data_IF_783078273156
#
_entry.id   IF_783078273156
#
_cell.length_a   1.000
_cell.length_b   1.000
_cell.length_c   1.000
_cell.angle_alpha   90.00
_cell.angle_beta   90.00
_cell.angle_gamma   90.00
#
_symmetry.space_group_name_H-M   'P 1'
#
loop_
_entity.id
_entity.type
_entity.pdbx_description
1 polymer ?
#
# COMPACT_ATOMS: atom_id res chain seq x y z
N UNK A 1 5.93 -29.92 9.53
CA UNK A 1 6.02 -29.30 8.89
C UNK A 1 5.78 -28.10 9.15
N UNK A 2 6.62 -27.13 10.12
CA UNK A 2 6.22 -25.67 10.88
C UNK A 2 5.17 -24.57 10.25
N UNK A 3 4.00 -24.71 10.32
CA UNK A 3 3.11 -23.39 10.38
C UNK A 3 3.82 -22.91 11.58
N UNK A 4 4.66 -21.79 10.88
CA UNK A 4 4.90 -20.59 11.49
C UNK A 4 3.88 -19.08 11.49
N UNK A 5 2.78 -18.77 11.99
CA UNK A 5 1.64 -17.81 12.16
C UNK A 5 2.82 -16.93 12.10
N UNK A 6 3.60 -16.64 11.75
CA UNK A 6 4.48 -15.22 11.34
C UNK A 6 3.16 -14.97 10.38
N UNK A 7 1.98 -13.84 10.78
CA UNK A 7 1.45 -12.66 10.36
C UNK A 7 2.75 -12.06 9.64
N UNK A 8 3.17 -12.56 8.08
CA UNK A 8 3.61 -12.04 7.50
C UNK A 8 3.83 -10.74 7.58
N UNK A 9 4.43 -9.84 8.45
CA UNK A 9 4.80 -8.50 8.66
C UNK A 9 5.07 -7.99 6.95
N UNK A 10 3.94 -7.82 6.16
CA UNK A 10 4.31 -7.51 4.69
C UNK A 10 5.14 -6.12 4.96
N UNK A 11 6.56 -6.30 4.74
CA UNK A 11 7.63 -5.09 4.77
C UNK A 11 7.00 -4.11 3.89
N UNK A 12 6.67 -3.36 4.14
CA UNK A 12 5.94 -1.90 2.76
C UNK A 12 7.31 -0.89 3.15
N UNK A 13 7.87 -0.61 1.95
CA UNK A 13 8.48 0.73 1.19
C UNK A 13 7.84 1.67 0.98
N UNK A 14 8.07 2.77 1.92
CA UNK A 14 6.92 4.00 1.32
C UNK A 14 8.27 5.17 1.19
N UNK A 15 8.21 6.38 0.67
CA UNK A 15 9.22 7.86 0.84
C UNK A 15 7.74 8.55 1.18
N UNK A 16 8.01 9.68 2.57
CA UNK A 16 7.83 10.55 2.88
C UNK A 16 7.83 11.87 1.76
N UNK A 17 8.59 11.66 0.55
CA UNK A 17 8.52 12.63 0.02
C UNK A 17 10.70 13.01 0.14
N UNK A 18 11.56 12.62 0.98
CA UNK A 18 12.86 12.78 1.18
C UNK A 18 13.28 11.80 1.43
N UNK A 19 12.80 10.94 2.67
CA UNK A 19 13.57 9.66 2.86
C UNK A 19 12.94 8.03 2.83
N UNK A 20 12.83 6.95 2.50
CA UNK A 20 12.20 5.59 2.82
C UNK A 20 11.99 5.59 3.98
N UNK A 21 10.85 5.21 4.36
CA UNK A 21 10.19 4.17 5.65
C UNK A 21 9.88 3.35 5.49
N UNK A 22 10.01 2.52 6.68
CA UNK A 22 9.52 0.81 6.63
C UNK A 22 8.16 1.25 7.01
N UNK A 23 6.72 1.07 6.43
CA UNK A 23 6.09 0.57 6.86
C UNK A 23 5.33 -0.68 7.06
N UNK A 24 4.19 -0.87 8.08
CA UNK A 24 3.93 -2.17 8.26
C UNK A 24 2.20 -2.34 7.91
N UNK A 25 1.67 -3.09 7.65
CA UNK A 25 0.39 -3.39 7.19
C UNK A 25 -0.45 -4.45 8.13
N UNK A 26 -1.27 -3.80 8.71
CA UNK A 26 -1.56 -3.75 10.14
C UNK A 26 -3.63 -4.03 9.35
N UNK A 27 -4.20 -5.35 9.69
CA UNK A 27 -5.34 -5.53 9.82
C UNK A 27 -6.53 -4.62 10.67
N UNK A 28 -7.40 -4.10 10.44
CA UNK A 28 -8.13 -3.16 10.99
C UNK A 28 -9.18 -3.90 11.78
N UNK A 29 -9.21 -4.08 13.19
CA UNK A 29 -9.73 -5.11 14.28
C UNK A 29 -11.66 -5.18 13.58
N UNK A 30 -11.80 -4.25 12.92
CA UNK A 30 -12.80 -4.25 11.76
C UNK A 30 -13.31 -4.74 10.81
N UNK A 31 -12.51 -5.37 10.24
CA UNK A 31 -12.10 -6.64 9.38
C UNK A 31 -12.34 -6.06 7.53
N UNK A 32 -12.68 -4.94 7.87
CA UNK A 32 -12.77 -4.03 5.93
C UNK A 32 -12.08 -3.70 5.58
N UNK A 33 -11.17 -3.24 6.31
CA UNK A 33 -9.46 -2.46 5.96
C UNK A 33 -7.91 -2.66 6.20
N UNK A 34 -7.42 -2.71 5.91
CA UNK A 34 -5.95 -2.75 5.96
C UNK A 34 -5.03 -0.74 6.28
N UNK A 35 -4.62 -0.54 7.39
CA UNK A 35 -3.78 0.32 7.77
C UNK A 35 -2.30 0.34 7.44
N UNK A 36 -1.74 1.05 7.06
CA UNK A 36 -0.06 0.91 6.82
C UNK A 36 -0.10 1.81 7.86
N UNK A 37 1.11 0.98 9.16
CA UNK A 37 1.92 2.19 10.16
C UNK A 37 2.92 2.51 10.43
N UNK A 38 3.72 3.33 10.49
CA UNK A 38 5.50 3.67 11.10
C UNK A 38 5.54 2.45 11.70
N UNK A 39 7.58 2.67 12.09
CA UNK A 39 7.85 2.06 13.26
C UNK A 39 7.62 2.75 14.29
N UNK A 40 6.65 3.61 15.22
CA UNK A 40 6.00 4.37 15.77
C UNK A 40 5.13 3.90 16.67
N UNK A 41 4.09 3.37 15.12
CA UNK A 41 2.78 2.13 15.51
C UNK A 41 1.85 3.57 15.13
N UNK A 42 1.99 4.64 14.52
CA UNK A 42 1.38 5.60 14.30
C UNK A 42 0.64 5.15 12.68
N UNK A 43 -0.84 5.21 12.58
CA UNK A 43 -1.24 4.97 11.51
C UNK A 43 -0.73 6.38 10.07
N UNK A 44 -0.58 5.97 9.00
CA UNK A 44 -0.09 6.58 7.71
C UNK A 44 -1.05 6.92 7.26
N UNK A 45 -1.48 8.05 6.34
CA UNK A 45 -2.66 7.75 5.43
C UNK A 45 -1.88 7.87 4.17
N UNK A 46 -2.62 7.61 3.03
CA UNK A 46 -2.08 7.22 1.88
C UNK A 46 -1.79 8.58 1.19
N UNK A 47 -2.01 9.64 1.13
CA UNK A 47 -1.07 11.19 0.51
C UNK A 47 0.01 11.11 1.12
N UNK A 48 0.28 10.78 2.33
CA UNK A 48 1.68 11.31 2.87
C UNK A 48 2.72 10.37 2.47
N UNK A 49 2.43 9.33 2.08
CA UNK A 49 3.92 8.58 1.63
C UNK A 49 3.52 8.06 0.37
N UNK A 50 4.60 8.39 -0.43
CA UNK A 50 4.44 7.20 -1.95
C UNK A 50 5.05 5.96 -1.68
N UNK A 51 3.96 4.72 -1.92
CA UNK A 51 4.31 3.07 -2.06
C UNK A 51 5.73 3.40 -2.69
N UNK A 52 6.84 2.76 -2.54
CA UNK A 52 8.00 2.04 -3.39
C UNK A 52 7.97 0.86 -3.61
N UNK A 53 7.62 -0.10 -2.32
CA UNK A 53 7.89 -1.72 -2.86
C UNK A 53 6.90 -2.04 -1.54
N UNK A 54 5.85 -3.19 -2.29
CA UNK A 54 5.41 -3.73 -0.96
C UNK A 54 5.23 -5.52 -1.87
N UNK A 55 4.77 -6.56 -0.70
CA UNK A 55 4.99 -7.73 -1.16
C UNK A 55 3.48 -8.08 -2.49
N UNK A 56 3.46 -8.55 -3.09
CA UNK A 56 2.07 -9.01 -3.70
C UNK A 56 0.75 -9.45 -2.93
N UNK A 57 0.82 -10.27 -1.78
CA UNK A 57 -0.16 -10.42 -0.99
C UNK A 57 -0.69 -9.40 -0.14
N UNK A 58 0.17 -8.21 0.24
CA UNK A 58 -0.55 -6.36 0.21
C UNK A 58 -1.11 -5.99 -0.34
N UNK A 59 -1.18 -6.10 -1.65
CA UNK A 59 -1.79 -5.55 -3.01
C UNK A 59 -3.06 -5.42 -2.64
N UNK A 60 -3.95 -6.53 -2.49
CA UNK A 60 -5.38 -6.57 -2.27
C UNK A 60 -5.77 -5.43 -1.18
N UNK A 61 -5.01 -5.69 0.05
CA UNK A 61 -4.78 -4.69 1.37
C UNK A 61 -4.96 -3.35 1.29
N UNK A 62 -3.70 -3.03 0.46
CA UNK A 62 -3.21 -1.28 0.32
C UNK A 62 -4.65 -1.37 -0.82
N UNK A 63 -5.36 -1.60 -1.43
CA UNK A 63 -6.17 -1.23 -2.86
C UNK A 63 -7.28 -1.13 -1.95
N UNK A 64 -7.49 -2.03 -0.95
CA UNK A 64 -9.11 -1.50 -0.02
C UNK A 64 -8.56 -0.55 1.16
N UNK A 65 -7.63 -0.35 1.72
CA UNK A 65 -6.80 0.79 2.37
C UNK A 65 -6.99 2.33 1.83
N UNK A 66 -7.21 2.11 0.21
CA UNK A 66 -6.78 3.31 -0.46
C UNK A 66 -5.27 4.04 -0.79
N UNK A 67 -4.37 3.06 -0.68
CA UNK A 67 -3.22 3.50 -0.26
C UNK A 67 -2.85 3.50 -1.87
N UNK A 68 -3.20 2.31 -3.00
CA UNK A 68 -3.07 1.89 -4.01
C UNK A 68 -4.36 2.72 -5.09
N UNK A 69 -4.26 3.94 -6.16
CA UNK A 69 -5.07 4.16 -6.73
C UNK A 69 -5.40 2.97 -7.63
N UNK A 70 -6.99 2.71 -7.67
CA UNK A 70 -7.01 1.74 -8.93
C UNK A 70 -6.79 2.62 -10.39
N UNK A 71 -5.58 3.00 -10.58
CA UNK A 71 -5.09 2.82 -11.82
C UNK A 71 -5.33 1.89 -13.01
N UNK A 72 -6.47 1.30 -13.18
CA UNK A 72 -7.00 0.96 -14.76
C UNK A 72 -6.06 1.37 -15.50
N UNK A 73 -5.21 0.83 -16.45
CA UNK A 73 -4.22 1.87 -17.45
C UNK A 73 -5.34 2.38 -18.20
N UNK A 74 -6.69 2.77 -17.89
CA UNK A 74 -7.30 3.54 -19.16
C UNK A 74 -6.47 4.96 -19.82
N UNK A 75 -5.47 5.00 -19.02
CA UNK A 75 -4.93 6.45 -19.76
C UNK A 75 -4.26 6.08 -21.18
N UNK A 76 -4.83 5.58 -21.63
CA UNK A 76 -4.35 5.57 -23.16
C UNK A 76 -5.22 5.62 -24.26
N UNK A 77 -6.28 6.41 -23.93
CA UNK A 77 -6.99 6.50 -25.20
C UNK A 77 -7.27 7.79 -25.15
N UNK A 78 -6.91 9.04 -24.81
CA UNK A 78 -6.47 9.95 -25.00
C UNK A 78 -6.13 10.17 -26.61
N UNK A 79 -6.18 9.62 -27.79
CA UNK A 79 -5.84 9.82 -29.10
C UNK A 79 -6.41 10.96 -29.58
N UNK A 80 -5.97 12.04 -29.09
CA UNK A 80 -6.04 13.81 -29.60
C UNK A 80 -5.55 13.32 -31.17
N UNK A 81 -5.96 12.52 -31.73
CA UNK A 81 -5.80 12.84 -33.42
C UNK A 81 -7.08 13.68 -33.78
N UNK A 82 -6.52 15.23 -33.85
CA UNK A 82 -7.56 15.83 -34.71
C UNK A 82 -5.91 16.06 -36.06
N UNK A 83 -6.58 15.45 -37.14
CA UNK A 83 -5.93 15.35 -38.38
C UNK A 83 -7.19 15.16 -40.03
#
# INVERSE_FOLDING_TARGET
>A
MTDDPHTGSALILASDGGTLQRLTLVSTVTGTGAVLVDAAGIPVNPWEVELRHWPPEAEPALRRGGYLCDRSPDLELWCNCAD
#
